data_IF_235006823577
#
_entry.id   IF_235006823577
#
_cell.length_a   1.000
_cell.length_b   1.000
_cell.length_c   1.000
_cell.angle_alpha   90.00
_cell.angle_beta   90.00
_cell.angle_gamma   90.00
#
_symmetry.space_group_name_H-M   'P 1'
#
loop_
_entity.id
_entity.type
_entity.pdbx_description
1 polymer ?
#
# COMPACT_ATOMS: atom_id res chain seq x y z
N UNK A 1 -54.33 26.23 35.67
CA UNK A 1 -53.08 25.81 36.07
C UNK A 1 -52.80 23.99 35.83
N UNK A 2 -53.67 23.60 34.91
CA UNK A 2 -53.41 22.20 34.57
C UNK A 2 -52.48 21.91 32.74
N UNK A 3 -51.97 23.63 32.68
CA UNK A 3 -51.82 23.03 31.41
C UNK A 3 -50.30 23.77 31.01
N UNK A 4 -49.71 23.86 32.16
CA UNK A 4 -47.98 24.07 32.56
C UNK A 4 -47.40 22.71 32.38
N UNK A 5 -47.76 21.94 32.97
CA UNK A 5 -46.88 20.84 33.28
C UNK A 5 -47.01 19.92 32.13
N UNK A 6 -47.27 20.36 30.87
CA UNK A 6 -47.17 19.42 29.42
C UNK A 6 -46.63 19.95 28.58
N UNK A 7 -45.76 21.03 28.75
CA UNK A 7 -44.90 21.51 28.01
C UNK A 7 -43.11 21.25 27.95
N UNK A 8 -43.29 20.52 29.21
CA UNK A 8 -41.44 20.66 29.66
C UNK A 8 -40.50 18.73 29.32
N UNK A 9 -41.83 17.98 28.26
CA UNK A 9 -40.99 16.78 28.19
C UNK A 9 -41.05 16.37 27.14
N UNK A 10 -40.65 17.77 25.97
CA UNK A 10 -40.07 17.83 24.43
C UNK A 10 -38.53 18.30 24.40
N UNK A 11 -37.89 18.01 24.89
CA UNK A 11 -36.29 18.58 24.74
C UNK A 11 -35.18 17.77 25.47
N UNK A 12 -35.76 16.37 25.16
CA UNK A 12 -34.52 15.57 25.49
C UNK A 12 -34.18 14.73 23.87
N UNK A 13 -34.11 15.09 23.20
CA UNK A 13 -33.78 14.92 21.71
C UNK A 13 -32.51 14.58 22.01
N UNK A 14 -31.66 14.16 22.85
CA UNK A 14 -30.66 14.02 22.52
C UNK A 14 -29.79 13.42 21.23
N UNK A 15 -29.35 14.55 21.06
CA UNK A 15 -28.59 13.96 19.66
C UNK A 15 -27.30 12.79 19.75
N UNK A 16 -27.74 11.63 19.81
CA UNK A 16 -26.64 10.57 19.63
C UNK A 16 -25.79 11.12 18.50
N UNK A 17 -25.02 11.84 18.47
CA UNK A 17 -23.86 12.06 17.70
C UNK A 17 -23.20 10.54 17.54
N UNK A 18 -23.62 9.69 16.84
CA UNK A 18 -22.73 8.47 16.81
C UNK A 18 -21.67 9.22 15.66
N UNK A 19 -20.42 9.70 16.73
CA UNK A 19 -19.27 9.80 16.16
C UNK A 19 -18.74 7.78 16.06
N UNK A 20 -19.20 8.32 14.71
CA UNK A 20 -18.76 6.87 13.48
C UNK A 20 -17.40 6.66 13.40
N UNK A 21 -16.71 6.98 14.12
CA UNK A 21 -14.87 6.34 13.96
C UNK A 21 -14.81 5.84 12.94
N UNK A 22 -14.44 5.95 11.93
CA UNK A 22 -13.75 4.88 10.71
C UNK A 22 -13.01 4.56 11.00
N UNK A 23 -13.18 3.31 11.99
CA UNK A 23 -11.43 2.67 12.64
C UNK A 23 -10.91 2.52 11.06
N UNK A 24 -9.94 3.12 10.66
CA UNK A 24 -9.30 3.14 9.15
C UNK A 24 -8.37 1.25 9.59
N UNK A 25 -8.75 0.90 8.73
CA UNK A 25 -7.80 -1.19 8.79
C UNK A 25 -6.99 -1.11 8.71
N UNK A 26 -6.13 -1.31 9.99
CA UNK A 26 -4.48 -1.36 9.85
C UNK A 26 -4.15 -1.58 8.72
N UNK A 27 -4.79 -3.26 8.38
CA UNK A 27 -4.44 -3.94 7.48
C UNK A 27 -4.63 -3.11 5.90
N UNK A 28 -3.77 -2.89 4.82
CA UNK A 28 -3.87 -2.34 3.77
C UNK A 28 -3.91 -3.02 2.90
N UNK A 29 -4.35 -2.99 1.59
CA UNK A 29 -3.35 -3.52 0.35
C UNK A 29 -3.47 -2.19 -0.72
N UNK A 30 -2.77 -2.45 -1.40
CA UNK A 30 -2.16 -1.26 -2.32
C UNK A 30 -1.61 -2.19 -3.65
N UNK A 31 -2.48 -1.84 -5.25
CA UNK A 31 -1.64 -1.92 -6.55
C UNK A 31 -0.96 -0.86 -6.82
N UNK A 32 0.47 -1.54 -6.86
CA UNK A 32 1.45 -0.44 -7.82
C UNK A 32 1.75 -0.64 -9.50
N UNK A 33 1.65 -0.22 -9.95
CA UNK A 33 2.37 -0.47 -11.47
C UNK A 33 3.67 0.25 -11.13
N UNK A 34 4.57 -0.87 -12.10
CA UNK A 34 5.61 -1.24 -12.64
C UNK A 34 6.03 -1.24 -13.78
N UNK A 35 6.95 -1.39 -14.32
CA UNK A 35 7.54 -1.43 -15.47
C UNK A 35 9.30 -2.55 -14.94
N UNK A 36 8.99 -4.06 -15.88
CA UNK A 36 9.62 -4.94 -16.09
C UNK A 36 10.12 -5.61 -17.58
N UNK A 37 10.63 -5.63 -17.79
CA UNK A 37 11.85 -6.02 -19.33
C UNK A 37 11.67 -7.65 -19.63
N UNK A 38 11.59 -8.06 -18.64
CA UNK A 38 11.54 -9.47 -18.43
C UNK A 38 9.99 -10.19 -18.23
N UNK A 39 9.71 -11.18 -19.34
CA UNK A 39 8.72 -11.92 -19.25
C UNK A 39 8.71 -13.39 -17.95
N UNK A 40 9.71 -13.09 -17.05
CA UNK A 40 9.83 -13.98 -16.39
C UNK A 40 10.58 -13.81 -14.94
N UNK A 41 10.04 -12.37 -14.75
CA UNK A 41 11.14 -11.83 -13.64
C UNK A 41 10.70 -12.38 -12.13
N UNK A 42 9.43 -12.94 -12.22
CA UNK A 42 9.03 -13.47 -10.57
C UNK A 42 9.51 -14.96 -10.56
N UNK A 43 10.03 -15.43 -11.44
CA UNK A 43 10.41 -16.87 -11.58
C UNK A 43 11.73 -17.18 -11.96
N UNK A 44 12.50 -15.84 -12.03
CA UNK A 44 13.70 -15.67 -11.86
C UNK A 44 14.58 -15.72 -10.84
N UNK A 45 15.69 -16.58 -10.60
CA UNK A 45 16.60 -16.52 -9.36
C UNK A 45 16.72 -15.51 -8.87
N UNK A 46 17.20 -14.57 -9.50
CA UNK A 46 18.18 -13.59 -9.54
C UNK A 46 16.96 -11.96 -8.81
N UNK A 47 16.07 -11.89 -9.97
CA UNK A 47 15.14 -11.19 -9.77
C UNK A 47 13.61 -11.28 -8.76
N UNK A 48 13.14 -12.57 -8.87
CA UNK A 48 12.22 -13.41 -7.76
C UNK A 48 13.01 -13.34 -6.68
N UNK A 49 14.04 -13.70 -6.14
CA UNK A 49 14.59 -13.77 -5.18
C UNK A 49 14.78 -12.43 -4.39
N UNK A 50 14.95 -11.86 -5.33
CA UNK A 50 15.56 -9.95 -4.61
C UNK A 50 13.74 -9.40 -4.44
N UNK A 51 13.22 -9.76 -5.20
CA UNK A 51 11.76 -9.32 -4.95
C UNK A 51 11.30 -9.96 -3.88
N UNK A 52 11.50 -10.53 -3.38
CA UNK A 52 11.25 -11.78 -2.45
C UNK A 52 12.08 -11.26 -1.14
N UNK A 53 13.53 -10.80 -1.10
CA UNK A 53 14.07 -10.72 0.14
C UNK A 53 13.75 -9.29 0.27
N UNK A 54 13.58 -8.94 -0.24
CA UNK A 54 13.78 -7.37 -0.12
C UNK A 54 12.03 -6.26 0.24
N UNK A 55 11.28 -6.75 -0.70
CA UNK A 55 10.27 -6.48 -0.61
C UNK A 55 9.11 -6.88 1.16
N UNK A 56 9.78 -7.71 1.74
CA UNK A 56 9.57 -8.32 2.81
C UNK A 56 10.72 -7.61 4.08
N UNK A 57 11.91 -7.17 3.58
CA UNK A 57 12.28 -6.21 4.53
C UNK A 57 11.98 -4.78 4.63
N UNK A 58 10.61 -3.91 3.61
CA UNK A 58 10.25 -2.83 4.12
C UNK A 58 9.46 -2.84 4.88
N UNK A 59 9.65 -2.15 5.99
CA UNK A 59 9.13 -1.65 7.05
C UNK A 59 7.48 -1.54 7.03
N UNK A 60 6.72 -2.66 7.97
CA UNK A 60 5.33 -2.17 7.62
C UNK A 60 4.95 -3.82 6.17
N UNK A 61 5.91 -4.22 5.65
CA UNK A 61 4.75 -4.61 4.41
C UNK A 61 5.15 -6.15 5.17
N UNK A 62 3.72 -6.67 4.91
CA UNK A 62 3.18 -7.86 5.36
C UNK A 62 3.49 -9.12 4.36
N UNK A 63 3.12 -8.93 3.21
CA UNK A 63 3.49 -9.58 1.93
C UNK A 63 3.11 -8.87 0.41
N UNK A 64 3.46 -9.56 -0.31
CA UNK A 64 3.23 -8.80 -1.76
C UNK A 64 3.16 -10.01 -2.70
N UNK A 65 2.56 -9.64 -3.87
CA UNK A 65 2.55 -10.20 -5.47
C UNK A 65 3.10 -9.62 -6.25
N UNK A 66 3.67 -10.55 -7.38
CA UNK A 66 4.05 -9.88 -8.09
C UNK A 66 3.22 -10.60 -9.10
N UNK A 67 2.43 -9.49 -10.23
CA UNK A 67 2.15 -9.98 -11.29
C UNK A 67 2.82 -9.11 -12.59
N UNK A 68 4.02 -10.55 -13.37
CA UNK A 68 4.66 -9.68 -14.16
C UNK A 68 4.33 -9.70 -15.71
N UNK A 69 2.76 -10.18 -15.55
CA UNK A 69 2.10 -10.04 -16.76
C UNK A 69 1.44 -8.42 -16.87
N UNK A 70 0.81 -8.25 -15.94
CA UNK A 70 0.12 -7.14 -15.73
C UNK A 70 1.08 -5.95 -15.04
N UNK A 71 2.34 -6.06 -14.84
CA UNK A 71 3.86 -5.22 -14.33
C UNK A 71 3.28 -4.55 -13.07
N UNK A 72 2.55 -5.29 -12.27
CA UNK A 72 2.15 -4.50 -11.04
C UNK A 72 2.77 -5.29 -9.62
N UNK A 73 2.67 -4.57 -8.75
CA UNK A 73 3.16 -4.87 -7.43
C UNK A 73 1.59 -5.15 -6.36
N UNK A 74 1.15 -5.87 -5.95
CA UNK A 74 -0.11 -5.97 -4.89
C UNK A 74 0.57 -5.90 -3.45
N UNK A 75 1.04 -4.96 -2.88
CA UNK A 75 1.36 -5.13 -1.38
C UNK A 75 0.21 -4.94 -0.27
N UNK A 76 0.76 -5.95 0.59
CA UNK A 76 0.21 -5.81 1.98
C UNK A 76 0.35 -5.13 2.99
N UNK A 77 0.22 -4.51 3.77
CA UNK A 77 0.90 -3.37 4.47
C UNK A 77 0.48 -2.84 5.88
N UNK A 78 1.03 -2.79 7.54
CA UNK A 78 0.38 -2.35 8.01
C UNK A 78 0.29 -0.50 8.05
N UNK A 79 -0.79 0.17 7.92
CA UNK A 79 -0.57 1.55 7.74
C UNK A 79 -0.24 2.31 8.75
N UNK A 80 0.15 2.01 10.10
CA UNK A 80 0.53 2.35 11.10
C UNK A 80 2.44 2.61 11.35
N UNK A 81 2.73 1.70 10.24
CA UNK A 81 4.16 1.55 10.28
C UNK A 81 4.60 2.20 9.26
N UNK A 82 4.04 2.16 8.06
CA UNK A 82 4.01 2.21 6.99
C UNK A 82 3.42 3.23 6.10
N UNK A 83 3.41 3.85 5.08
CA UNK A 83 2.49 4.59 3.66
C UNK A 83 2.74 4.24 2.75
N UNK A 84 1.95 4.31 1.68
CA UNK A 84 2.10 3.89 0.36
C UNK A 84 3.62 4.67 -0.46
N UNK A 85 3.46 5.56 -0.04
CA UNK A 85 4.57 6.33 -0.56
C UNK A 85 6.05 5.83 -0.28
N UNK A 86 6.31 5.64 1.09
CA UNK A 86 7.58 5.07 1.37
C UNK A 86 7.85 3.54 0.84
N UNK A 87 6.62 3.23 0.46
CA UNK A 87 6.68 1.66 -0.06
C UNK A 87 7.07 1.62 -1.81
N UNK A 88 6.61 2.54 -2.19
CA UNK A 88 6.93 2.93 -3.84
C UNK A 88 8.42 3.38 -3.86
N UNK A 89 8.81 4.52 -2.77
CA UNK A 89 10.48 5.22 -2.37
C UNK A 89 11.42 3.69 -2.63
N UNK A 90 11.08 2.47 -1.69
CA UNK A 90 11.26 1.22 -1.31
C UNK A 90 11.39 0.57 -2.69
N UNK A 91 10.55 0.44 -3.68
CA UNK A 91 10.86 -0.41 -4.97
C UNK A 91 11.48 0.14 -5.50
N UNK A 92 11.24 1.68 -5.59
CA UNK A 92 12.42 2.43 -6.57
C UNK A 92 14.01 2.28 -5.87
N UNK A 93 13.92 2.42 -4.74
CA UNK A 93 15.53 1.82 -4.66
C UNK A 93 16.08 0.81 -5.16
N UNK A 94 15.20 -0.76 -5.32
CA UNK A 94 15.24 -1.56 -5.50
C UNK A 94 15.65 -1.87 -7.54
N UNK A 95 15.14 -0.20 -7.97
CA UNK A 95 15.74 -0.30 -9.23
C UNK A 95 14.58 -0.66 -10.05
N UNK A 96 13.13 -0.47 -9.54
CA UNK A 96 12.16 -0.68 -10.09
C UNK A 96 11.22 0.23 -10.45
N UNK A 97 10.13 1.00 -11.45
CA UNK A 97 9.59 1.75 -10.97
C UNK A 97 8.19 1.65 -10.01
N UNK A 98 7.85 2.58 -9.61
CA UNK A 98 6.66 2.05 -8.39
C UNK A 98 5.51 3.33 -8.83
N UNK A 99 4.51 3.39 -9.68
CA UNK A 99 3.60 4.32 -10.34
C UNK A 99 4.44 5.44 -10.49
N UNK A 100 3.93 6.42 -10.26
CA UNK A 100 4.60 7.62 -10.47
C UNK A 100 6.40 7.93 -9.82
N UNK A 101 6.87 7.29 -8.80
CA UNK A 101 8.36 7.41 -8.60
C UNK A 101 8.98 6.35 -9.37
N UNK A 102 9.93 6.98 -10.89
CA UNK A 102 10.98 6.39 -11.02
C UNK A 102 12.06 5.51 -10.69
N UNK A 103 11.98 4.30 -10.74
CA UNK A 103 13.57 3.37 -10.44
C UNK A 103 14.45 4.54 -10.38
N UNK A 104 15.27 3.99 -8.90
CA UNK A 104 16.72 4.77 -8.69
C UNK A 104 17.89 4.37 -9.79
N UNK A 105 18.31 5.19 -10.33
CA UNK A 105 19.16 4.98 -11.87
C UNK A 105 20.36 4.07 -11.08
N UNK A 106 21.22 4.17 -10.31
CA UNK A 106 21.85 3.30 -10.07
C UNK A 106 21.38 1.69 -9.54
N UNK A 107 20.33 1.72 -9.02
CA UNK A 107 19.80 0.56 -8.77
C UNK A 107 19.56 -0.25 -10.16
N UNK A 108 18.78 0.59 -10.80
CA UNK A 108 18.40 0.13 -11.74
C UNK A 108 19.54 -0.54 -13.11
N UNK A 109 20.95 0.51 -12.92
CA UNK A 109 22.12 -0.05 -13.76
C UNK A 109 22.87 -1.72 -12.90
N UNK A 110 22.42 -1.62 -11.93
CA UNK A 110 22.98 -2.92 -11.09
C UNK A 110 21.76 -3.98 -11.34
N UNK A 111 21.21 -3.91 -11.69
CA UNK A 111 20.06 -5.03 -12.31
C UNK A 111 20.85 -5.68 -13.28
N UNK A 112 20.35 -7.02 -13.58
CA UNK A 112 21.01 -8.48 -14.40
C UNK A 112 20.26 -7.77 -15.73
N UNK A 113 21.42 -7.82 -16.71
CA UNK A 113 20.88 -7.68 -18.36
C UNK A 113 19.45 -8.11 -18.83
N UNK A 114 19.66 -9.21 -18.32
CA UNK A 114 17.41 -9.59 -18.61
C UNK A 114 16.57 -8.56 -17.69
N UNK A 115 16.98 -7.51 -17.33
CA UNK A 115 15.58 -6.68 -16.37
C UNK A 115 15.98 -5.13 -17.19
N UNK A 116 16.77 -5.03 -18.28
CA UNK A 116 16.92 -4.01 -18.15
C UNK A 116 17.25 -3.91 -20.14
N UNK A 117 16.96 -2.78 -20.70
CA UNK A 117 16.44 -2.74 -22.21
C UNK A 117 18.20 -2.56 -22.34
#
# INVERSE_FOLDING_TARGET
MKTILKSMFLFASVLFITNTASAQKTNQKAVIKTFLHCDHCKECETCGLKFKTEMLKINGVKMYELDDKAMTFTVYYNAKKTNLQNIKIAISKLGYDADDVKADSKAYESLDGCCKI
#
